data_IF_541227328921
#
_entry.id   IF_541227328921
#
_cell.length_a   1.000
_cell.length_b   1.000
_cell.length_c   1.000
_cell.angle_alpha   90.00
_cell.angle_beta   90.00
_cell.angle_gamma   90.00
#
_symmetry.space_group_name_H-M   'P 1'
#
loop_
_entity.id
_entity.type
_entity.pdbx_description
1 polymer ?
#
# COMPACT_ATOMS: atom_id res chain seq x y z
N UNK A 1 -16.91 13.60 8.31
CA UNK A 1 -17.02 14.49 9.48
C UNK A 1 -15.91 14.56 10.44
N UNK A 2 -16.04 14.82 11.93
CA UNK A 2 -15.30 14.66 12.76
C UNK A 2 -16.37 13.94 14.20
N UNK A 3 -16.13 12.82 14.15
CA UNK A 3 -17.03 11.80 15.41
C UNK A 3 -16.54 11.60 16.67
N UNK A 4 -17.10 12.62 18.07
CA UNK A 4 -16.35 12.03 19.11
C UNK A 4 -16.47 11.26 19.69
N UNK A 5 -16.26 10.64 20.49
CA UNK A 5 -16.06 9.50 21.73
C UNK A 5 -14.41 9.53 22.49
N UNK A 6 -15.16 10.43 23.92
CA UNK A 6 -13.95 10.02 24.56
C UNK A 6 -12.91 10.82 24.26
N UNK A 7 -12.76 12.03 24.45
CA UNK A 7 -10.84 12.71 23.34
C UNK A 7 -10.33 12.28 22.43
N UNK A 8 -10.96 11.54 21.89
CA UNK A 8 -10.78 10.83 20.32
C UNK A 8 -11.12 11.31 19.33
N UNK A 9 -10.63 11.47 18.36
CA UNK A 9 -10.97 11.99 16.80
C UNK A 9 -10.80 11.38 16.15
N UNK A 10 -11.78 11.06 15.38
CA UNK A 10 -11.67 9.90 13.96
C UNK A 10 -12.28 10.66 13.07
N UNK A 11 -11.16 10.85 11.95
CA UNK A 11 -11.00 10.92 10.46
C UNK A 11 -12.48 10.54 9.76
N UNK A 12 -13.55 10.85 9.44
CA UNK A 12 -14.00 10.35 8.03
C UNK A 12 -14.46 11.04 6.90
N UNK A 13 -14.64 11.03 5.77
CA UNK A 13 -15.19 11.30 4.67
C UNK A 13 -16.80 11.28 4.14
N UNK A 14 -16.75 12.07 3.59
CA UNK A 14 -17.93 11.80 3.01
C UNK A 14 -18.18 10.58 2.01
N UNK A 15 -19.12 9.31 1.66
CA UNK A 15 -19.22 8.28 1.05
C UNK A 15 -18.77 9.27 -0.80
N UNK A 16 -19.48 10.36 -1.02
CA UNK A 16 -19.12 10.71 -1.90
C UNK A 16 -17.69 11.34 -2.69
N UNK A 17 -16.96 11.12 -1.72
CA UNK A 17 -15.70 12.15 -1.86
C UNK A 17 -14.82 10.59 -2.55
N UNK A 18 -14.38 11.33 -3.72
CA UNK A 18 -13.28 10.54 -4.20
C UNK A 18 -11.88 11.52 -4.58
N UNK A 19 -10.55 10.00 -3.80
CA UNK A 19 -9.45 11.87 -3.61
C UNK A 19 -9.11 10.81 -5.16
N UNK A 20 -9.56 10.20 -5.74
CA UNK A 20 -9.12 9.88 -7.64
C UNK A 20 -9.33 10.53 -8.55
N UNK A 21 -10.56 11.08 -8.06
CA UNK A 21 -11.64 11.97 -9.18
C UNK A 21 -10.72 13.69 -8.66
N UNK A 22 -10.64 13.88 -7.53
CA UNK A 22 -10.07 14.91 -7.21
C UNK A 22 -8.69 15.35 -7.51
N UNK A 23 -7.55 13.78 -7.49
CA UNK A 23 -6.22 14.25 -7.87
C UNK A 23 -6.19 14.17 -9.41
N UNK A 24 -7.08 13.66 -9.92
CA UNK A 24 -6.78 13.63 -11.80
C UNK A 24 -7.38 14.84 -12.15
N UNK A 25 -8.42 15.73 -11.38
CA UNK A 25 -8.69 16.89 -11.90
C UNK A 25 -7.64 17.78 -11.48
N UNK A 26 -6.72 17.63 -10.57
CA UNK A 26 -5.72 18.75 -10.22
C UNK A 26 -4.59 18.48 -10.95
N UNK A 27 -4.13 17.53 -11.50
CA UNK A 27 -3.78 16.89 -13.18
C UNK A 27 -3.99 17.80 -14.04
N UNK A 28 -5.27 17.17 -14.39
CA UNK A 28 -5.61 18.15 -15.82
C UNK A 28 -5.47 19.51 -15.71
N UNK A 29 -5.96 20.47 -14.73
CA UNK A 29 -5.91 22.04 -14.51
C UNK A 29 -4.39 22.38 -14.46
N UNK A 30 -3.62 21.33 -14.55
CA UNK A 30 -2.07 21.67 -14.22
C UNK A 30 -1.38 22.39 -12.59
N UNK A 31 -2.65 21.68 -11.85
CA UNK A 31 -2.27 22.43 -10.48
C UNK A 31 -0.82 21.33 -9.72
N UNK A 32 -1.02 20.18 -10.16
CA UNK A 32 0.12 19.01 -10.20
C UNK A 32 0.73 18.65 -11.06
N UNK A 33 1.75 18.36 -11.21
CA UNK A 33 2.35 18.70 -12.33
C UNK A 33 2.54 17.11 -12.30
N UNK A 34 3.00 16.17 -13.43
CA UNK A 34 3.16 14.53 -13.22
C UNK A 34 3.56 14.07 -14.13
N UNK A 35 4.64 13.03 -14.65
CA UNK A 35 4.73 12.58 -16.13
C UNK A 35 3.68 11.71 -16.56
N UNK A 36 3.96 11.77 -18.09
CA UNK A 36 3.27 11.64 -18.87
C UNK A 36 2.53 10.13 -18.66
N UNK A 37 3.41 9.16 -17.66
CA UNK A 37 2.79 7.59 -17.34
C UNK A 37 1.71 8.25 -16.35
N UNK A 38 1.76 8.61 -15.12
CA UNK A 38 0.87 8.89 -14.07
C UNK A 38 -0.40 9.71 -14.37
N UNK A 39 -0.04 10.74 -15.59
CA UNK A 39 -1.26 11.06 -16.09
C UNK A 39 -2.08 10.19 -16.83
N UNK A 40 -1.27 8.84 -17.61
CA UNK A 40 -2.10 7.90 -18.70
C UNK A 40 -2.76 6.68 -17.72
N UNK A 41 -1.89 6.85 -16.27
CA UNK A 41 -2.64 5.80 -14.98
C UNK A 41 -3.67 6.07 -14.87
N UNK A 42 -3.70 7.29 -14.38
CA UNK A 42 -5.10 7.97 -13.49
C UNK A 42 -6.26 8.34 -14.47
N UNK A 43 -5.81 8.75 -15.78
CA UNK A 43 -6.58 8.54 -16.69
C UNK A 43 -7.50 7.47 -17.07
N UNK A 44 -7.25 6.59 -17.13
CA UNK A 44 -7.37 4.94 -16.91
C UNK A 44 -8.22 4.87 -16.53
N UNK A 45 -7.88 4.72 -14.78
CA UNK A 45 -8.24 4.42 -13.53
C UNK A 45 -9.72 5.47 -13.69
N UNK A 46 -9.79 6.68 -13.86
CA UNK A 46 -11.11 7.81 -13.78
C UNK A 46 -11.92 7.01 -14.88
N UNK A 47 -11.48 6.53 -16.31
CA UNK A 47 -11.76 5.81 -16.73
C UNK A 47 -13.26 4.55 -16.62
N UNK A 48 -12.47 3.63 -15.53
CA UNK A 48 -12.53 2.63 -15.07
C UNK A 48 -13.34 2.84 -13.69
N UNK A 49 -13.63 3.67 -12.89
CA UNK A 49 -14.54 4.56 -12.08
C UNK A 49 -15.70 4.00 -12.78
N UNK A 50 -16.43 4.53 -13.68
CA UNK A 50 -16.98 4.91 -14.53
C UNK A 50 -17.83 3.62 -15.30
N UNK A 51 -16.74 2.10 -15.52
CA UNK A 51 -17.38 1.48 -16.01
C UNK A 51 -17.96 0.50 -15.23
N UNK A 52 -19.01 0.10 -15.37
CA UNK A 52 -20.07 -0.18 -14.60
C UNK A 52 -20.26 -2.28 -15.15
N UNK A 53 -20.23 -2.14 -16.97
CA UNK A 53 -19.95 -3.56 -16.99
C UNK A 53 -18.78 -4.18 -16.81
N UNK A 54 -17.72 -3.87 -16.11
CA UNK A 54 -16.74 -3.89 -15.68
C UNK A 54 -16.69 -5.24 -14.21
N UNK A 55 -15.99 -6.41 -14.47
CA UNK A 55 -16.17 -6.89 -13.33
C UNK A 55 -15.24 -6.52 -11.60
N UNK A 56 -14.37 -5.43 -12.35
CA UNK A 56 -14.15 -5.08 -11.18
C UNK A 56 -14.44 -3.41 -11.28
N UNK A 57 -15.39 -3.00 -9.73
CA UNK A 57 -15.59 -1.95 -9.84
C UNK A 57 -15.14 -1.34 -9.03
N UNK A 58 -15.90 0.66 -8.97
CA UNK A 58 -15.10 1.06 -7.63
C UNK A 58 -15.70 0.94 -6.30
N UNK A 59 -15.76 0.55 -5.32
CA UNK A 59 -15.92 1.10 -3.97
C UNK A 59 -15.81 2.34 -3.14
N UNK A 60 -16.54 3.15 -3.23
CA UNK A 60 -15.99 4.50 -2.13
C UNK A 60 -15.87 4.07 -0.48
N UNK A 61 -16.35 3.08 -0.29
CA UNK A 61 -16.30 2.19 1.22
C UNK A 61 -15.16 1.59 1.13
N UNK A 62 -14.65 0.53 0.56
CA UNK A 62 -13.09 0.02 0.39
C UNK A 62 -12.11 1.15 0.27
N UNK A 63 -12.59 1.88 -0.49
CA UNK A 63 -11.36 3.04 -0.65
C UNK A 63 -10.87 4.10 0.28
N UNK A 64 -12.39 4.56 1.25
CA UNK A 64 -11.52 5.28 2.32
C UNK A 64 -11.66 4.67 3.45
N UNK A 65 -12.33 3.16 3.52
CA UNK A 65 -11.42 2.98 4.93
C UNK A 65 -10.27 3.01 5.59
N UNK A 66 -9.42 2.29 4.40
CA UNK A 66 -7.71 2.64 4.76
C UNK A 66 -7.38 3.91 4.97
N UNK A 67 -8.03 5.31 4.27
CA UNK A 67 -7.45 6.66 4.25
C UNK A 67 -8.07 7.05 5.48
N UNK A 68 -9.27 6.82 6.22
CA UNK A 68 -9.56 6.85 7.36
C UNK A 68 -8.88 6.22 8.61
N UNK A 69 -8.91 5.49 8.66
CA UNK A 69 -7.59 3.84 9.02
C UNK A 69 -6.60 4.39 9.52
N UNK A 70 -5.76 5.31 8.54
CA UNK A 70 -4.26 5.89 8.30
C UNK A 70 -4.54 7.61 8.86
N UNK A 71 -5.57 7.78 8.72
CA UNK A 71 -5.79 9.34 9.29
C UNK A 71 -5.91 9.67 10.81
N UNK A 72 -6.93 8.61 11.34
CA UNK A 72 -7.48 8.50 12.62
C UNK A 72 -6.39 8.21 13.82
N UNK A 73 -6.03 6.87 13.26
CA UNK A 73 -5.05 5.91 14.24
C UNK A 73 -3.59 6.12 14.17
N UNK A 74 -3.02 6.30 12.59
CA UNK A 74 -1.30 6.42 12.71
C UNK A 74 -1.45 7.38 13.22
N UNK A 75 0.09 7.74 13.79
CA UNK A 75 0.92 9.30 14.21
C UNK A 75 2.37 9.20 13.53
N UNK A 76 2.52 10.43 13.38
CA UNK A 76 3.80 10.49 12.93
C UNK A 76 4.58 10.70 13.83
N UNK A 77 5.71 9.63 13.97
CA UNK A 77 7.08 9.46 14.59
C UNK A 77 7.83 10.01 14.47
N UNK A 78 8.46 10.97 13.67
CA UNK A 78 9.56 11.70 13.74
C UNK A 78 9.25 13.44 13.50
N UNK A 79 10.41 14.02 13.74
CA UNK A 79 10.46 15.71 13.66
C UNK A 79 9.44 16.29 14.20
N UNK A 80 9.01 17.71 13.92
CA UNK A 80 8.14 18.68 14.49
C UNK A 80 6.89 18.06 14.74
N UNK A 81 6.50 17.34 13.68
CA UNK A 81 4.64 16.88 14.12
C UNK A 81 4.85 15.63 14.67
N UNK A 82 5.76 14.80 15.50
CA UNK A 82 5.73 13.41 16.38
C UNK A 82 4.86 13.59 17.22
N UNK A 83 3.71 12.50 16.93
CA UNK A 83 3.00 12.17 18.32
C UNK A 83 1.68 12.86 17.37
N UNK A 84 1.31 13.59 16.36
CA UNK A 84 0.25 14.41 15.65
C UNK A 84 -0.28 12.85 14.50
N UNK A 85 -1.45 13.14 14.30
CA UNK A 85 -2.00 12.22 13.88
C UNK A 85 -1.77 12.60 12.17
N UNK A 86 -1.51 11.78 10.95
CA UNK A 86 -0.78 11.41 10.26
C UNK A 86 -2.45 12.36 9.06
N UNK A 87 -2.17 13.00 8.34
CA UNK A 87 -2.77 13.72 7.32
C UNK A 87 -2.08 13.35 6.35
N UNK A 88 -3.19 12.51 5.32
CA UNK A 88 -2.45 12.19 4.25
C UNK A 88 -2.62 13.11 2.67
N UNK A 89 -1.60 13.52 2.14
CA UNK A 89 -1.73 14.05 0.99
C UNK A 89 -2.73 13.45 -0.16
N UNK A 90 -3.38 14.40 -1.05
CA UNK A 90 -3.98 14.11 -1.90
C UNK A 90 -3.56 12.97 -2.95
N UNK A 91 -2.12 12.88 -2.97
CA UNK A 91 -1.96 11.79 -4.30
C UNK A 91 -1.65 10.38 -3.31
N UNK A 92 -1.37 10.57 -1.88
CA UNK A 92 -1.40 9.62 -1.25
C UNK A 92 -3.01 8.54 -0.93
N UNK A 93 -3.69 9.46 -0.50
CA UNK A 93 -5.32 9.26 -0.54
C UNK A 93 -5.47 8.79 -2.09
N UNK A 94 -5.03 9.40 -3.32
CA UNK A 94 -5.53 8.79 -4.56
C UNK A 94 -4.74 7.32 -4.63
N UNK A 95 -3.63 7.40 -4.84
CA UNK A 95 -3.21 6.01 -4.61
C UNK A 95 -3.62 4.64 -3.67
N UNK A 96 -3.91 4.91 -2.42
CA UNK A 96 -4.32 4.05 -1.24
C UNK A 96 -6.03 3.70 -1.86
N UNK A 97 -6.78 4.99 -2.43
CA UNK A 97 -7.79 4.82 -2.97
C UNK A 97 -8.03 3.66 -4.09
N UNK A 98 -6.94 4.17 -4.76
CA UNK A 98 -7.33 3.07 -6.13
C UNK A 98 -6.42 1.95 -6.20
N UNK A 99 -5.53 1.30 -4.95
CA UNK A 99 -4.89 0.21 -4.72
C UNK A 99 -6.78 -0.98 -3.83
N UNK A 100 -6.97 0.12 -2.83
CA UNK A 100 -8.44 -0.27 -2.46
C UNK A 100 -9.79 -0.73 -2.59
N UNK A 101 -10.05 0.28 -3.81
CA UNK A 101 -11.10 0.81 -3.65
C UNK A 101 -11.70 -0.12 -4.73
N UNK A 102 -10.68 -0.10 -6.13
CA UNK A 102 -11.68 -1.41 -7.36
C UNK A 102 -11.15 -2.72 -6.27
N UNK A 103 -12.53 -3.31 -6.41
CA UNK A 103 -12.82 -5.05 -6.11
C UNK A 103 -13.47 -5.16 -7.13
N UNK A 104 -13.57 -7.12 -7.19
CA UNK A 104 -14.46 -7.96 -7.77
C UNK A 104 -15.98 -7.63 -7.47
N UNK A 105 -16.67 -7.50 -8.38
CA UNK A 105 -18.35 -7.23 -8.13
C UNK A 105 -18.98 -8.49 -7.15
N UNK A 106 -18.57 -9.47 -7.56
CA UNK A 106 -19.17 -10.93 -6.58
C UNK A 106 -17.94 -11.04 -5.38
N UNK A 107 -17.10 -11.26 -5.64
CA UNK A 107 -16.19 -11.74 -4.56
C UNK A 107 -15.73 -10.61 -3.29
N UNK A 108 -15.71 -9.30 -3.90
CA UNK A 108 -15.10 -8.38 -2.87
C UNK A 108 -14.03 -8.05 -2.68
N UNK A 109 -12.73 -8.91 -3.52
CA UNK A 109 -11.44 -9.31 -3.17
C UNK A 109 -10.92 -7.61 -4.09
N UNK A 110 -10.15 -7.12 -3.60
CA UNK A 110 -9.38 -6.16 -4.21
C UNK A 110 -8.77 -6.66 -5.34
N UNK A 111 -8.77 -5.93 -6.68
CA UNK A 111 -8.10 -6.15 -7.84
C UNK A 111 -7.01 -5.88 -7.97
N UNK A 112 -6.49 -4.91 -7.40
CA UNK A 112 -4.86 -4.60 -7.51
C UNK A 112 -4.07 -5.24 -6.02
N UNK A 113 -3.15 -6.43 -6.53
CA UNK A 113 -2.62 -7.01 -5.59
C UNK A 113 -0.83 -7.49 -5.35
N UNK A 114 -0.79 -6.67 -6.62
CA UNK A 114 0.35 -5.88 -6.64
C UNK A 114 0.87 -4.30 -7.21
N UNK A 115 1.60 -4.07 -6.33
CA UNK A 115 2.32 -2.30 -6.60
C UNK A 115 3.27 -1.80 -6.92
N UNK A 116 3.79 -1.19 -7.59
CA UNK A 116 5.01 -0.63 -7.83
C UNK A 116 4.93 1.11 -7.93
N UNK A 117 5.31 1.72 -6.70
CA UNK A 117 5.20 2.90 -6.65
C UNK A 117 6.53 3.10 -6.50
N UNK A 118 7.44 3.91 -7.65
CA UNK A 118 8.06 4.55 -7.98
C UNK A 118 7.78 6.14 -7.55
N UNK A 119 8.51 6.72 -6.10
CA UNK A 119 8.12 7.70 -5.44
C UNK A 119 9.52 8.43 -5.16
N UNK A 120 9.69 9.87 -5.61
CA UNK A 120 11.30 10.17 -5.48
C UNK A 120 11.31 10.43 -3.62
N UNK A 121 12.39 10.56 -2.99
CA UNK A 121 12.66 10.72 -1.56
C UNK A 121 11.79 11.76 -1.22
N UNK A 122 11.83 11.60 0.62
CA UNK A 122 11.67 12.48 1.29
C UNK A 122 9.72 12.92 0.99
N UNK A 123 9.62 11.94 0.61
CA UNK A 123 7.42 12.09 -0.40
C UNK A 123 7.18 11.31 0.99
N UNK A 124 7.48 11.06 2.54
CA UNK A 124 7.05 10.28 3.33
C UNK A 124 6.55 8.69 2.90
N UNK A 125 6.99 8.16 1.60
CA UNK A 125 6.92 6.45 1.67
C UNK A 125 6.63 5.50 2.58
N UNK A 126 7.74 5.41 3.08
CA UNK A 126 8.31 4.68 4.29
C UNK A 126 6.82 4.66 5.46
N UNK A 127 6.49 5.98 5.64
CA UNK A 127 5.50 6.69 6.94
C UNK A 127 4.39 6.23 6.33
N UNK A 128 3.77 6.20 4.70
CA UNK A 128 2.45 6.02 4.37
C UNK A 128 2.56 3.82 4.36
N UNK A 129 3.28 3.48 4.19
CA UNK A 129 3.95 1.92 3.86
C UNK A 129 3.31 1.53 5.12
N UNK A 130 3.86 2.06 6.59
CA UNK A 130 3.85 1.64 7.66
C UNK A 130 2.78 2.01 8.12
N UNK A 131 1.97 2.61 7.41
CA UNK A 131 0.32 2.70 7.90
C UNK A 131 -0.53 1.89 7.38
N UNK A 132 -0.21 1.60 6.13
CA UNK A 132 -0.69 0.50 5.03
C UNK A 132 -0.27 -0.88 5.56
N UNK A 133 0.82 -1.47 6.21
CA UNK A 133 0.98 -2.78 7.20
C UNK A 133 -0.07 -2.69 8.32
N UNK A 134 0.20 -1.84 8.81
CA UNK A 134 -0.78 -1.87 9.97
C UNK A 134 -2.33 -1.97 9.72
N UNK A 135 -2.58 -1.04 8.54
CA UNK A 135 -3.91 -1.62 8.25
C UNK A 135 -4.11 -2.95 7.75
N UNK A 136 -3.49 -3.44 7.12
CA UNK A 136 -2.87 -5.03 6.61
C UNK A 136 -3.53 -5.92 7.72
N UNK A 137 -2.44 -5.65 8.79
CA UNK A 137 -2.49 -6.25 10.26
C UNK A 137 -4.00 -6.62 10.55
N UNK A 138 -4.53 -5.41 10.67
CA UNK A 138 -5.92 -5.19 11.89
C UNK A 138 -7.28 -5.06 12.02
N UNK A 139 -7.19 -4.00 10.30
CA UNK A 139 -8.46 -3.38 9.90
C UNK A 139 -8.34 -4.23 8.12
N UNK A 140 -7.92 -4.81 7.38
CA UNK A 140 -8.39 -5.30 6.11
C UNK A 140 -9.12 -6.52 6.01
N UNK A 141 -10.17 -7.21 7.22
CA UNK A 141 -11.03 -7.91 8.04
C UNK A 141 -10.44 -9.41 6.85
N UNK A 142 -8.98 -9.73 7.15
CA UNK A 142 -8.03 -10.65 7.08
C UNK A 142 -8.51 -11.72 8.55
N UNK A 143 -8.50 -12.77 8.43
CA UNK A 143 -8.10 -13.84 9.54
C UNK A 143 -6.88 -14.22 9.57
N UNK A 144 -5.94 -14.27 10.11
CA UNK A 144 -4.26 -14.65 10.76
C UNK A 144 -3.95 -14.02 9.87
N UNK A 145 -3.54 -12.81 9.48
CA UNK A 145 -3.07 -12.09 8.45
C UNK A 145 -1.52 -11.99 9.14
N UNK A 146 -0.55 -12.64 7.66
CA UNK A 146 0.87 -12.36 7.96
C UNK A 146 1.62 -11.31 6.99
N UNK A 147 1.74 -10.63 7.85
CA UNK A 147 2.08 -9.45 6.81
C UNK A 147 3.73 -8.62 7.36
N UNK A 148 4.23 -8.37 6.26
CA UNK A 148 6.00 -8.31 5.83
C UNK A 148 6.09 -6.99 5.71
N UNK A 149 7.50 -6.81 6.31
CA UNK A 149 8.21 -5.59 5.64
C UNK A 149 9.50 -6.34 5.12
N UNK A 150 9.81 -5.74 3.75
CA UNK A 150 10.94 -6.72 3.26
C UNK A 150 11.80 -5.90 2.36
N UNK A 151 12.94 -6.08 2.68
CA UNK A 151 14.39 -5.69 2.06
C UNK A 151 15.62 -6.78 1.97
N UNK A 152 16.67 -6.17 1.03
CA UNK A 152 17.97 -7.10 0.99
C UNK A 152 18.47 -6.87 2.24
N UNK A 153 18.35 -6.21 3.07
CA UNK A 153 19.16 -6.66 4.53
C UNK A 153 17.79 -6.58 5.45
N UNK A 154 17.72 -7.19 6.57
CA UNK A 154 16.93 -7.38 7.91
C UNK A 154 16.71 -6.05 8.07
N UNK A 155 17.65 -5.09 8.59
CA UNK A 155 17.88 -4.51 9.48
C UNK A 155 17.37 -3.01 8.54
N UNK A 156 17.34 -2.70 7.20
CA UNK A 156 16.35 -2.28 6.15
C UNK A 156 15.45 -2.55 6.28
N UNK A 157 14.75 -3.69 5.91
CA UNK A 157 12.97 -4.39 6.60
C UNK A 157 12.33 -3.27 8.15
N UNK A 158 13.53 -3.55 9.10
CA UNK A 158 13.19 -2.92 10.51
C UNK A 158 13.03 -1.48 9.97
N UNK A 159 13.37 -1.23 8.98
CA UNK A 159 12.89 0.59 9.06
C UNK A 159 11.71 1.09 9.19
N UNK A 160 11.02 0.46 8.06
CA UNK A 160 9.17 0.36 8.21
C UNK A 160 8.73 -0.10 8.96
N UNK A 161 8.70 -1.13 10.11
CA UNK A 161 8.92 -2.03 10.81
C UNK A 161 8.90 -1.55 12.22
N UNK A 162 9.67 -0.70 12.19
CA UNK A 162 10.14 -0.12 13.58
C UNK A 162 9.26 1.38 13.55
N UNK A 163 8.89 1.65 12.47
CA UNK A 163 8.29 2.67 11.84
C UNK A 163 6.60 2.97 12.85
N UNK A 164 5.94 1.30 12.07
CA UNK A 164 5.17 1.26 12.21
C UNK A 164 4.58 0.53 13.90
N UNK A 165 6.17 0.00 14.79
CA UNK A 165 6.10 -0.61 16.15
C UNK A 165 5.76 1.23 16.53
N UNK A 166 6.36 2.01 16.37
CA UNK A 166 6.53 3.41 17.24
C UNK A 166 5.32 4.27 16.86
N UNK A 167 4.29 3.73 15.46
CA UNK A 167 2.87 4.15 15.40
C UNK A 167 2.22 3.78 16.41
N UNK A 168 2.20 2.23 16.50
CA UNK A 168 1.40 1.80 17.53
C UNK A 168 1.69 2.42 19.42
N UNK A 169 2.81 2.27 19.50
CA UNK A 169 3.05 3.20 20.46
C UNK A 169 3.23 4.57 21.07
N UNK A 170 2.99 5.54 20.01
CA UNK A 170 1.97 6.28 20.06
C UNK A 170 0.72 6.85 19.85
N UNK A 171 -0.47 6.14 19.19
CA UNK A 171 -1.76 5.46 19.35
C UNK A 171 -2.09 5.07 20.69
N UNK A 172 -2.68 5.72 21.31
CA UNK A 172 -3.37 5.18 22.52
C UNK A 172 -4.18 4.10 22.15
N UNK A 173 -5.12 4.47 20.90
CA UNK A 173 -6.51 3.41 20.59
C UNK A 173 -5.30 2.32 19.57
N UNK A 174 -4.55 2.31 18.97
CA UNK A 174 -3.99 0.97 18.42
C UNK A 174 -3.13 0.23 19.62
N UNK A 175 -2.58 0.66 20.97
CA UNK A 175 -2.32 -0.11 22.01
C UNK A 175 -2.92 -0.87 22.40
N UNK A 176 -4.46 -0.22 21.93
CA UNK A 176 -5.33 -1.40 22.82
C UNK A 176 -5.77 -2.72 22.52
N UNK A 177 -5.30 -3.12 20.96
CA UNK A 177 -5.58 -4.38 19.93
C UNK A 177 -3.89 -4.44 19.31
N UNK A 178 -2.77 -3.85 19.59
CA UNK A 178 -1.83 -3.89 19.00
C UNK A 178 -0.58 -4.36 19.51
N UNK A 179 -0.01 -5.76 19.84
CA UNK A 179 1.13 -5.70 20.97
C UNK A 179 2.42 -5.66 20.06
N UNK A 180 2.94 -4.82 20.66
CA UNK A 180 4.74 -4.60 19.90
C UNK A 180 5.18 -5.76 20.46
N UNK A 181 6.04 -6.34 19.88
CA UNK A 181 7.43 -7.42 20.57
C UNK A 181 8.67 -6.99 20.23
N UNK A 182 9.85 -7.35 20.64
CA UNK A 182 11.16 -7.06 19.80
C UNK A 182 11.02 -7.45 18.53
N UNK A 183 10.47 -8.19 17.83
CA UNK A 183 10.65 -8.64 16.62
C UNK A 183 9.50 -8.83 15.82
N UNK A 184 8.90 -8.52 16.33
CA UNK A 184 6.88 -8.72 15.77
C UNK A 184 6.02 -7.98 16.27
N UNK A 185 4.74 -7.84 15.29
CA UNK A 185 3.94 -6.76 16.14
C UNK A 185 3.03 -7.58 15.76
N UNK A 186 1.54 -8.26 17.01
CA UNK A 186 1.35 -9.33 16.84
C UNK A 186 -0.24 -8.00 16.83
N UNK A 187 -1.61 -8.86 16.46
CA UNK A 187 -3.21 -8.58 16.68
C UNK A 187 -4.08 -9.57 16.94
N UNK A 188 -3.67 -10.13 18.50
CA UNK A 188 -4.50 -10.78 18.98
C UNK A 188 -5.70 -11.48 18.85
N UNK A 189 -6.59 -10.24 18.56
CA UNK A 189 -8.22 -10.48 17.94
C UNK A 189 -8.26 -11.36 16.76
N UNK A 190 -7.58 -11.26 15.82
CA UNK A 190 -7.42 -12.16 14.36
C UNK A 190 -6.26 -13.01 14.46
N UNK A 191 -5.47 -13.49 15.13
CA UNK A 191 -4.23 -14.19 15.27
C UNK A 191 -3.07 -13.38 14.14
N UNK A 192 -3.11 -11.67 13.85
CA UNK A 192 -2.17 -11.72 13.13
C UNK A 192 -0.61 -11.57 13.25
N UNK A 193 0.30 -11.12 12.52
CA UNK A 193 1.82 -11.16 12.58
C UNK A 193 2.05 -9.73 11.63
N UNK A 194 3.20 -9.01 12.37
CA UNK A 194 3.56 -8.34 11.35
C UNK A 194 5.40 -8.63 11.50
N UNK A 195 6.03 -8.75 10.67
CA UNK A 195 7.45 -9.37 11.18
C UNK A 195 8.41 -8.64 9.79
N UNK A 196 9.88 -8.34 10.06
CA UNK A 196 10.47 -7.56 9.18
C UNK A 196 11.47 -9.06 8.47
N UNK A 197 11.25 -9.14 6.95
CA UNK A 197 12.27 -9.91 6.79
C UNK A 197 13.24 -9.66 5.86
N UNK A 198 14.49 -10.42 5.69
CA UNK A 198 15.56 -9.97 5.26
C UNK A 198 16.19 -11.15 4.15
N UNK A 199 16.78 -11.08 3.23
CA UNK A 199 17.54 -12.12 2.56
C UNK A 199 18.00 -13.21 3.89
N UNK A 200 19.01 -12.76 4.60
CA UNK A 200 19.37 -13.46 5.71
C UNK A 200 18.59 -13.89 6.87
N UNK A 201 17.24 -14.48 6.85
CA UNK A 201 16.12 -14.94 7.53
C UNK A 201 15.46 -16.31 7.01
N UNK A 202 16.16 -17.04 7.92
CA UNK A 202 15.60 -18.85 7.74
C UNK A 202 14.51 -19.29 7.45
N UNK A 203 13.65 -18.35 7.11
CA UNK A 203 11.84 -17.77 7.29
C UNK A 203 11.41 -17.91 5.66
N UNK A 204 11.76 -17.83 4.44
CA UNK A 204 11.47 -17.76 3.55
C UNK A 204 10.91 -18.51 2.40
N UNK A 205 10.73 -19.73 3.30
CA UNK A 205 10.28 -21.22 2.65
C UNK A 205 8.26 -21.10 3.14
N UNK A 206 7.64 -21.29 2.55
CA UNK A 206 6.42 -21.31 2.90
C UNK A 206 5.27 -20.39 3.33
N UNK A 207 6.28 -18.95 2.84
CA UNK A 207 4.85 -17.83 3.60
C UNK A 207 3.76 -18.11 3.48
N UNK A 208 2.72 -17.52 3.89
CA UNK A 208 1.62 -17.31 3.74
C UNK A 208 1.21 -15.65 3.93
N UNK A 209 1.34 -14.66 3.02
CA UNK A 209 0.93 -13.37 2.84
C UNK A 209 0.20 -12.50 2.80
N UNK A 210 -0.45 -12.37 3.61
CA UNK A 210 -1.56 -11.60 3.16
C UNK A 210 -1.00 -9.78 3.09
N UNK A 211 0.02 -9.44 3.35
CA UNK A 211 0.73 -8.22 2.65
C UNK A 211 2.45 -8.21 2.90
N UNK A 212 2.70 -7.56 1.92
CA UNK A 212 4.30 -6.99 2.04
C UNK A 212 4.66 -6.07 1.67
N UNK A 213 5.13 -5.07 2.40
CA UNK A 213 5.85 -4.36 2.00
C UNK A 213 7.42 -3.89 1.51
N UNK A 214 7.75 -4.03 0.34
CA UNK A 214 8.92 -4.63 -0.13
C UNK A 214 9.28 -3.01 -0.47
N UNK A 215 10.28 -2.12 0.69
CA UNK A 215 10.93 -1.16 0.24
C UNK A 215 12.46 -1.44 -0.18
N UNK A 216 12.68 -0.06 -0.88
CA UNK A 216 13.95 0.27 -1.76
C UNK A 216 14.12 -0.63 -3.00
N UNK A 217 13.20 -0.83 -3.44
CA UNK A 217 13.03 -2.09 -4.28
C UNK A 217 14.56 -1.77 -5.43
N UNK A 218 14.62 -0.84 -5.82
CA UNK A 218 15.75 -0.26 -6.85
C UNK A 218 17.41 -0.78 -6.28
N UNK A 219 17.68 -1.15 -4.81
CA UNK A 219 18.75 -2.13 -4.62
C UNK A 219 18.50 -2.97 -4.79
N UNK A 220 17.59 -3.89 -5.07
CA UNK A 220 17.15 -5.44 -5.22
C UNK A 220 17.87 -5.70 -6.71
N UNK A 221 19.33 -6.71 -6.13
CA UNK A 221 19.88 -7.29 -7.45
C UNK A 221 19.33 -8.23 -8.15
N UNK A 222 18.31 -8.71 -7.51
CA UNK A 222 17.77 -10.20 -8.02
C UNK A 222 16.16 -10.67 -7.33
N UNK A 223 15.40 -11.12 -8.61
CA UNK A 223 14.10 -11.44 -8.51
C UNK A 223 13.76 -12.23 -7.29
N UNK A 224 14.82 -13.27 -6.55
CA UNK A 224 14.67 -14.47 -5.75
C UNK A 224 13.41 -13.64 -4.46
N UNK A 225 13.88 -12.43 -3.61
CA UNK A 225 13.53 -12.68 -2.92
C UNK A 225 12.21 -12.02 -3.23
N UNK A 226 11.87 -11.44 -4.39
CA UNK A 226 10.43 -10.64 -4.59
C UNK A 226 9.60 -11.91 -5.14
N UNK A 227 9.93 -13.11 -6.01
CA UNK A 227 9.61 -14.01 -6.17
C UNK A 227 8.84 -14.80 -5.22
N UNK A 228 9.85 -15.18 -3.84
CA UNK A 228 9.52 -15.79 -2.78
C UNK A 228 8.01 -15.17 -2.28
N UNK A 229 8.15 -14.01 -1.96
CA UNK A 229 7.06 -13.27 -1.40
C UNK A 229 5.94 -13.34 -2.51
N UNK A 230 6.28 -13.00 -3.57
CA UNK A 230 4.57 -13.61 -4.93
C UNK A 230 4.00 -14.36 -4.73
N UNK A 231 5.21 -15.58 -4.65
CA UNK A 231 4.54 -17.00 -4.58
C UNK A 231 4.04 -17.32 -3.28
N UNK A 232 4.17 -16.58 -2.44
CA UNK A 232 3.47 -16.47 -0.69
C UNK A 232 2.12 -16.42 -0.60
N UNK A 233 1.64 -15.24 -1.85
CA UNK A 233 0.66 -14.32 -1.54
C UNK A 233 -0.59 -15.62 -2.22
N UNK A 234 0.01 -16.39 -3.34
CA UNK A 234 -0.82 -17.49 -3.32
C UNK A 234 -2.42 -18.13 -2.48
N UNK A 235 -2.32 -18.54 -1.61
CA UNK A 235 -3.06 -19.03 -0.46
C UNK A 235 -3.97 -18.22 0.12
N UNK A 236 -3.86 -16.60 -0.34
CA UNK A 236 -4.66 -15.66 0.21
C UNK A 236 -5.68 -14.83 -1.07
N UNK A 237 -6.79 -14.59 -0.57
CA UNK A 237 -7.96 -14.23 -1.41
C UNK A 237 -7.59 -12.83 -1.54
N UNK A 238 -7.42 -12.27 -0.38
CA UNK A 238 -7.23 -10.87 -0.52
C UNK A 238 -5.73 -9.64 -0.52
N UNK A 239 -4.83 -10.39 -0.46
CA UNK A 239 -3.22 -10.26 -0.50
C UNK A 239 -2.83 -8.71 -1.06
N UNK A 240 -1.84 -8.29 -0.07
CA UNK A 240 -1.29 -6.65 -0.61
C UNK A 240 0.50 -7.05 -1.37
N UNK A 241 1.10 -7.17 -1.91
CA UNK A 241 2.51 -6.79 -2.75
C UNK A 241 2.50 -5.26 -3.37
N UNK A 242 3.31 -4.44 -1.78
CA UNK A 242 3.17 -2.64 -2.17
C UNK A 242 4.65 -2.78 -1.90
N UNK A 243 5.21 -2.95 -3.55
CA UNK A 243 6.69 -2.69 -3.88
C UNK A 243 6.93 -1.28 -4.14
N UNK A 244 7.65 -0.10 -2.66
CA UNK A 244 8.05 1.06 -2.86
C UNK A 244 9.51 1.19 -3.21
N UNK A 245 9.72 2.13 -4.20
CA UNK A 245 11.33 2.28 -4.75
C UNK A 245 11.78 3.83 -4.70
N UNK A 246 12.89 4.21 -4.94
CA UNK A 246 12.65 5.41 -5.71
C UNK A 246 13.38 5.22 -7.13
N UNK A 247 13.74 6.66 -8.23
CA UNK A 247 14.89 5.75 -9.40
C UNK A 247 16.04 4.96 -8.91
N UNK A 248 15.94 3.94 -9.53
CA UNK A 248 17.51 3.27 -9.40
C UNK A 248 18.35 3.48 -10.49
N UNK A 249 19.97 2.97 -10.00
CA UNK A 249 20.95 3.13 -10.54
C UNK A 249 21.39 2.15 -10.87
N UNK A 250 21.20 1.04 -10.35
CA UNK A 250 22.03 -0.45 -10.72
C UNK A 250 20.75 -0.93 -11.93
N UNK A 251 21.63 -1.54 -12.78
CA UNK A 251 21.02 -2.26 -14.01
C UNK A 251 20.85 -3.25 -14.15
N UNK A 252 19.99 -3.93 -14.88
CA UNK A 252 19.38 -5.47 -14.92
C UNK A 252 19.37 -5.58 -13.56
N UNK A 253 18.60 -5.15 -12.87
CA UNK A 253 17.68 -5.17 -11.68
C UNK A 253 16.24 -5.58 -11.47
N UNK A 254 15.61 -5.50 -10.49
CA UNK A 254 14.21 -6.07 -10.03
C UNK A 254 13.48 -4.43 -10.31
N UNK A 255 14.29 -3.38 -9.91
CA UNK A 255 13.60 -2.33 -10.44
C UNK A 255 13.66 -2.17 -11.87
N UNK A 256 14.46 -2.43 -12.78
CA UNK A 256 14.46 -2.30 -14.37
C UNK A 256 13.15 -3.25 -14.93
N UNK A 257 12.99 -4.51 -14.30
CA UNK A 257 11.99 -5.76 -14.88
C UNK A 257 10.83 -5.35 -14.31
N UNK A 258 10.64 -4.42 -13.10
CA UNK A 258 9.01 -4.59 -12.68
C UNK A 258 9.05 -2.84 -13.27
N UNK A 259 9.60 -2.13 -13.74
CA UNK A 259 9.83 -0.81 -14.55
C UNK A 259 9.47 -0.82 -16.14
N UNK A 260 10.34 -1.86 -16.49
CA UNK A 260 9.64 -2.46 -17.61
C UNK A 260 8.19 -3.36 -18.22
N UNK A 261 7.69 -4.03 -17.01
CA UNK A 261 6.40 -4.71 -16.89
C UNK A 261 5.65 -3.03 -16.93
N UNK A 262 5.80 -2.53 -16.06
CA UNK A 262 5.07 -0.92 -15.91
C UNK A 262 5.02 -0.22 -17.28
N UNK A 263 5.89 0.35 -17.99
CA UNK A 263 5.86 0.50 -19.21
C UNK A 263 5.54 -0.18 -20.34
N UNK A 264 5.10 -1.21 -20.34
CA UNK A 264 4.46 -2.14 -20.95
C UNK A 264 2.93 -2.27 -21.06
N UNK A 265 2.61 -2.17 -19.63
CA UNK A 265 1.23 -2.16 -19.04
C UNK A 265 0.81 -0.36 -19.44
N UNK A 266 1.48 0.25 -19.18
CA UNK A 266 1.13 1.85 -19.66
C UNK A 266 0.87 2.04 -20.93
N UNK A 267 2.04 1.29 -21.79
CA UNK A 267 1.65 1.61 -23.18
C UNK A 267 0.44 1.03 -23.87
N UNK A 268 0.30 -0.28 -23.20
CA UNK A 268 -1.04 -0.81 -23.76
C UNK A 268 -2.41 -1.14 -23.17
N UNK A 269 -2.41 0.13 -22.33
CA UNK A 269 -3.77 0.74 -21.29
C UNK A 269 -5.34 0.96 -22.66
N UNK A 270 -4.92 1.01 -23.80
CA UNK A 270 -6.01 1.56 -24.89
C UNK A 270 -5.77 0.21 -25.75
N UNK A 271 -4.79 -0.16 -25.83
CA UNK A 271 -4.57 -1.49 -26.89
C UNK A 271 -5.33 -3.00 -26.97
N UNK A 272 -6.03 -3.36 -27.25
CA UNK A 272 -6.73 -4.26 -27.24
C UNK A 272 -5.33 -5.66 -27.06
N UNK A 273 -4.74 -5.99 -28.12
CA UNK A 273 -3.49 -6.62 -27.79
C UNK A 273 -2.15 -6.06 -27.35
N UNK A 274 -2.53 -5.10 -26.05
CA UNK A 274 -1.10 -4.89 -25.24
C UNK A 274 -1.02 -6.06 -24.20
N UNK A 275 0.05 -5.62 -23.84
CA UNK A 275 0.52 -6.52 -22.68
C UNK A 275 -0.45 -5.90 -21.10
N UNK A 276 -1.47 -6.62 -20.61
CA UNK A 276 -2.32 -6.88 -19.70
C UNK A 276 -1.62 -7.88 -18.25
N UNK A 277 -1.64 -7.08 -17.20
CA UNK A 277 -1.73 -7.90 -16.18
C UNK A 277 -2.61 -7.04 -15.21
N UNK A 278 -3.94 -7.46 -15.08
CA UNK A 278 -4.86 -6.99 -13.84
C UNK A 278 -4.75 -6.71 -12.84
N UNK A 279 -3.70 -7.48 -11.86
CA UNK A 279 -3.42 -7.70 -10.64
C UNK A 279 -2.60 -6.47 -10.40
N UNK A 280 -1.95 -5.91 -11.67
CA UNK A 280 -0.32 -5.23 -11.07
C UNK A 280 -0.81 -3.35 -11.62
N UNK A 281 -0.75 -2.86 -10.34
CA UNK A 281 -0.23 -1.37 -10.68
C UNK A 281 0.85 -0.41 -10.76
N UNK A 282 0.75 -0.27 -11.87
CA UNK A 282 2.33 0.40 -12.47
C UNK A 282 2.38 1.99 -11.79
#
# INVERSE_FOLDING_TARGET
MVNKVEDYYFKSYPIQYNPIIEYFNQIKNKKVIVSLKIYKVYKKIVENIHDTESQWIYSPEHALHPIEFIESFCKHIKGKYAGTPIELELWQKAGIATIFGFINKKTKERKYQEIFWVVARKNGKSTISSGIALYLLGADGEGGPEVYTVATKKDQAKIVWNDAKKMVNKSPLLKLDFVTKVAEILTPFNDGQLIPLGRDSDTTDGLNVHGAIMDEVHAWKTMQMYDVVFDGISARDNPLILAITTAGTIRNSVYDIKYEESENIINGLWEDEGYKNERFLP
#
